data_IF_284699702066
#
_entry.id   IF_284699702066
#
_cell.length_a   1.000
_cell.length_b   1.000
_cell.length_c   1.000
_cell.angle_alpha   90.00
_cell.angle_beta   90.00
_cell.angle_gamma   90.00
#
_symmetry.space_group_name_H-M   'P 1'
#
loop_
_entity.id
_entity.type
_entity.pdbx_description
1 polymer ?
#
# COMPACT_ATOMS: atom_id res chain seq x y z
N UNK A 1 -14.90 17.66 -27.97
CA UNK A 1 -14.86 16.25 -27.46
C UNK A 1 -15.56 15.75 -28.64
N UNK A 2 -17.04 15.80 -28.79
CA UNK A 2 -17.42 15.34 -30.42
C UNK A 2 -17.04 15.93 -31.64
N UNK A 3 -15.53 16.18 -31.63
CA UNK A 3 -15.42 16.80 -33.09
C UNK A 3 -13.73 15.59 -33.46
N UNK A 4 -13.90 15.13 -32.59
CA UNK A 4 -12.55 14.44 -32.56
C UNK A 4 -13.42 13.00 -33.53
N UNK A 5 -12.05 12.52 -34.41
CA UNK A 5 -12.40 11.43 -35.67
C UNK A 5 -12.42 10.29 -34.01
N UNK A 6 -11.71 10.05 -32.92
CA UNK A 6 -11.68 9.33 -32.30
C UNK A 6 -13.04 8.75 -31.57
N UNK A 7 -13.20 9.58 -31.13
CA UNK A 7 -14.96 9.82 -30.44
C UNK A 7 -15.94 8.93 -31.72
N UNK A 8 -15.98 9.90 -32.96
CA UNK A 8 -16.48 9.53 -33.48
C UNK A 8 -16.86 7.90 -34.10
N UNK A 9 -15.59 7.61 -34.68
CA UNK A 9 -15.38 6.14 -34.45
C UNK A 9 -15.85 5.09 -33.20
N UNK A 10 -15.82 5.54 -32.18
CA UNK A 10 -16.29 5.03 -30.61
C UNK A 10 -17.92 4.70 -31.05
N UNK A 11 -18.53 6.07 -31.32
CA UNK A 11 -20.08 6.06 -31.61
C UNK A 11 -20.42 5.13 -32.70
N UNK A 12 -19.71 4.97 -33.25
CA UNK A 12 -19.99 4.33 -35.25
C UNK A 12 -19.86 2.65 -34.63
N UNK A 13 -18.49 2.49 -33.79
CA UNK A 13 -18.43 1.28 -33.24
C UNK A 13 -19.75 0.46 -32.43
N UNK A 14 -19.73 1.05 -31.58
CA UNK A 14 -20.86 0.95 -30.26
C UNK A 14 -22.31 0.56 -30.85
N UNK A 15 -22.77 1.41 -31.91
CA UNK A 15 -24.41 1.34 -32.87
C UNK A 15 -25.40 1.96 -31.90
N UNK A 16 -24.84 2.16 -30.53
CA UNK A 16 -26.26 3.12 -29.92
C UNK A 16 -27.03 4.44 -30.04
N UNK A 17 -26.10 5.25 -31.66
CA UNK A 17 -26.18 6.22 -30.76
C UNK A 17 -26.09 7.31 -30.22
N UNK A 18 -26.07 8.55 -29.72
CA UNK A 18 -25.79 9.81 -28.68
C UNK A 18 -26.59 10.70 -28.73
N UNK A 19 -26.52 10.98 -27.02
CA UNK A 19 -28.00 12.61 -26.94
C UNK A 19 -28.86 12.05 -26.57
N UNK A 20 -29.67 12.82 -26.12
CA UNK A 20 -31.34 12.28 -25.18
C UNK A 20 -32.28 11.83 -26.74
N UNK A 21 -32.12 11.95 -28.06
CA UNK A 21 -32.99 12.29 -28.72
C UNK A 21 -32.61 10.90 -29.97
N UNK A 22 -31.62 10.63 -29.93
CA UNK A 22 -31.06 9.31 -30.96
C UNK A 22 -30.45 7.82 -30.22
N UNK A 23 -29.98 8.41 -28.88
CA UNK A 23 -29.64 7.02 -28.29
C UNK A 23 -30.36 5.73 -27.90
N UNK A 24 -30.35 4.73 -28.47
CA UNK A 24 -30.95 3.52 -27.78
C UNK A 24 -30.01 2.72 -27.30
N UNK A 25 -30.14 2.22 -25.93
CA UNK A 25 -29.00 1.04 -25.37
C UNK A 25 -29.33 -0.08 -25.68
N UNK A 26 -30.72 -0.49 -26.25
CA UNK A 26 -30.64 -2.07 -26.81
C UNK A 26 -30.08 -1.91 -28.01
N UNK A 27 -29.81 -1.20 -28.72
CA UNK A 27 -29.22 -1.66 -30.15
C UNK A 27 -27.36 -1.11 -29.87
N UNK A 28 -27.08 -1.43 -28.45
CA UNK A 28 -25.66 -1.61 -28.47
C UNK A 28 -25.02 -2.85 -28.90
N UNK A 29 -24.05 -2.94 -29.55
CA UNK A 29 -23.45 -3.97 -30.14
C UNK A 29 -22.54 -5.13 -29.06
N UNK A 30 -22.11 -3.90 -28.17
CA UNK A 30 -20.67 -5.15 -27.16
C UNK A 30 -21.10 -4.27 -25.69
N UNK A 31 -21.45 -5.51 -24.81
CA UNK A 31 -22.08 -5.97 -23.62
C UNK A 31 -21.19 -5.53 -22.00
N UNK A 32 -19.81 -5.54 -23.16
CA UNK A 32 -18.87 -5.31 -21.85
C UNK A 32 -17.55 -4.08 -22.71
N UNK A 33 -17.89 -2.70 -22.38
CA UNK A 33 -17.11 -1.65 -23.02
C UNK A 33 -15.55 -1.60 -21.69
N UNK A 34 -14.52 -2.25 -22.32
CA UNK A 34 -13.45 -2.17 -21.51
C UNK A 34 -12.31 -0.67 -21.84
N UNK A 35 -12.83 -0.14 -20.83
CA UNK A 35 -11.52 1.02 -21.08
C UNK A 35 -10.20 0.77 -20.34
N UNK A 36 -9.33 0.87 -21.28
CA UNK A 36 -7.73 0.32 -20.90
C UNK A 36 -6.95 1.25 -21.07
N UNK A 37 -6.24 2.08 -20.21
CA UNK A 37 -5.10 3.16 -20.40
C UNK A 37 -3.90 3.25 -19.41
N UNK A 38 -2.86 3.56 -19.79
CA UNK A 38 -1.63 3.77 -19.72
C UNK A 38 -1.77 3.96 -17.86
N UNK A 39 -1.18 3.51 -16.67
CA UNK A 39 -0.72 3.37 -15.11
C UNK A 39 -0.34 4.97 -15.02
N UNK A 40 -0.30 5.90 -16.09
CA UNK A 40 0.30 6.64 -15.43
C UNK A 40 -0.43 8.60 -15.77
N UNK A 41 -0.39 9.22 -15.81
CA UNK A 41 -0.80 10.72 -15.39
C UNK A 41 -2.09 10.77 -17.11
N UNK A 42 -1.29 10.81 -17.46
CA UNK A 42 -1.81 10.79 -19.24
C UNK A 42 -3.02 9.94 -19.29
N UNK A 43 -2.79 8.81 -19.12
CA UNK A 43 -3.74 7.24 -19.23
C UNK A 43 -5.12 7.54 -18.17
N UNK A 44 -4.45 8.36 -16.61
CA UNK A 44 -5.57 8.51 -15.70
C UNK A 44 -6.71 9.57 -16.69
N UNK A 45 -5.88 10.71 -17.18
CA UNK A 45 -6.81 11.89 -17.83
C UNK A 45 -7.41 11.56 -18.93
N UNK A 46 -6.96 10.41 -19.62
CA UNK A 46 -7.98 9.75 -20.76
C UNK A 46 -8.86 9.20 -20.38
N UNK A 47 -8.97 8.34 -19.00
CA UNK A 47 -9.99 7.66 -18.74
C UNK A 47 -11.53 8.54 -17.83
N UNK A 48 -10.35 9.19 -17.26
CA UNK A 48 -11.37 10.32 -16.84
C UNK A 48 -12.23 10.95 -18.06
N UNK A 49 -11.80 11.89 -18.68
CA UNK A 49 -12.39 12.13 -20.38
C UNK A 49 -13.45 11.18 -20.82
N UNK A 50 -12.88 9.59 -21.26
CA UNK A 50 -13.90 8.58 -21.86
C UNK A 50 -15.19 8.54 -20.94
N UNK A 51 -14.84 8.05 -19.18
CA UNK A 51 -15.75 8.25 -18.30
C UNK A 51 -16.95 9.52 -18.30
N UNK A 52 -16.44 10.49 -18.61
CA UNK A 52 -17.19 12.35 -18.32
C UNK A 52 -17.97 11.92 -19.71
N UNK A 53 -17.52 11.50 -20.80
CA UNK A 53 -18.03 11.09 -22.16
C UNK A 53 -19.27 10.36 -21.97
N UNK A 54 -19.11 9.18 -21.53
CA UNK A 54 -20.34 8.21 -21.85
C UNK A 54 -20.98 8.77 -20.11
N UNK A 55 -20.62 8.94 -19.12
CA UNK A 55 -21.41 9.61 -18.12
C UNK A 55 -22.79 10.59 -19.05
N UNK A 56 -21.89 11.65 -19.37
CA UNK A 56 -23.10 12.70 -20.43
C UNK A 56 -23.71 12.36 -21.47
N UNK A 57 -23.27 11.37 -22.49
CA UNK A 57 -24.20 10.92 -23.84
C UNK A 57 -24.92 9.84 -23.73
N UNK A 58 -24.18 9.02 -23.04
CA UNK A 58 -24.58 7.76 -22.89
C UNK A 58 -25.04 6.85 -21.15
N UNK A 59 -25.66 8.05 -20.37
CA UNK A 59 -25.43 7.17 -18.98
C UNK A 59 -26.24 5.96 -18.54
N UNK A 60 -27.36 5.64 -19.42
CA UNK A 60 -27.86 4.02 -19.10
C UNK A 60 -26.56 3.01 -19.32
N UNK A 61 -25.48 3.23 -20.50
CA UNK A 61 -24.73 1.98 -20.49
C UNK A 61 -23.21 1.92 -19.12
N UNK A 62 -23.76 3.20 -18.64
CA UNK A 62 -23.25 2.96 -16.69
C UNK A 62 -24.06 2.61 -15.89
N UNK A 63 -25.55 2.92 -15.77
CA UNK A 63 -26.52 2.70 -15.08
C UNK A 63 -26.54 0.85 -15.33
N UNK A 64 -26.30 0.41 -16.77
CA UNK A 64 -26.91 -0.68 -17.34
C UNK A 64 -25.04 -1.76 -16.53
N UNK A 65 -24.53 -1.24 -16.06
CA UNK A 65 -23.18 -1.71 -15.87
C UNK A 65 -22.26 -2.46 -16.79
N UNK A 66 -22.57 -1.49 -18.14
CA UNK A 66 -21.72 -1.98 -19.48
C UNK A 66 -20.20 -1.65 -19.27
N UNK A 67 -19.96 -0.46 -18.72
CA UNK A 67 -18.66 -0.13 -19.02
C UNK A 67 -17.91 -0.74 -17.63
N UNK A 68 -16.60 -1.02 -18.24
CA UNK A 68 -15.62 -1.51 -17.15
C UNK A 68 -14.28 -0.84 -17.42
N UNK A 69 -13.89 -0.43 -16.35
CA UNK A 69 -11.86 -0.01 -16.46
C UNK A 69 -11.27 -1.06 -15.99
N UNK A 70 -10.41 -1.31 -16.89
CA UNK A 70 -8.79 -2.37 -16.75
C UNK A 70 -8.17 -1.60 -15.95
N UNK A 71 -7.43 -2.54 -14.80
CA UNK A 71 -6.80 -2.27 -14.08
C UNK A 71 -4.97 -2.62 -14.07
N UNK A 72 -4.36 -2.05 -15.20
CA UNK A 72 -3.25 -2.12 -15.97
C UNK A 72 -2.00 -2.71 -14.78
N UNK A 73 -1.10 -3.81 -14.47
CA UNK A 73 -0.33 -4.21 -13.54
C UNK A 73 0.62 -3.14 -13.28
N UNK A 74 1.15 -2.25 -12.26
CA UNK A 74 1.49 -1.61 -11.98
C UNK A 74 3.50 -2.16 -12.29
N UNK A 75 3.74 -3.13 -12.18
CA UNK A 75 5.13 -3.66 -11.95
C UNK A 75 5.22 -5.01 -12.84
N UNK A 76 6.27 -5.47 -13.49
CA UNK A 76 6.72 -6.47 -13.47
C UNK A 76 8.00 -6.85 -13.50
N UNK A 77 8.09 -7.74 -12.40
CA UNK A 77 9.04 -8.46 -12.20
C UNK A 77 10.08 -9.47 -13.07
N UNK A 78 10.64 -9.31 -13.18
CA UNK A 78 11.91 -10.49 -13.90
C UNK A 78 12.83 -11.34 -12.63
N UNK A 79 12.60 -12.47 -12.94
CA UNK A 79 13.59 -13.55 -12.27
C UNK A 79 14.15 -14.62 -13.17
N UNK A 80 15.17 -14.05 -13.68
CA UNK A 80 15.83 -15.24 -14.75
C UNK A 80 14.93 -14.91 -15.87
N UNK A 81 14.42 -16.31 -16.34
CA UNK A 81 13.38 -16.48 -17.64
C UNK A 81 12.05 -16.03 -16.76
N UNK A 82 11.50 -15.90 -15.53
CA UNK A 82 10.10 -15.97 -15.61
C UNK A 82 10.12 -14.71 -15.26
N UNK A 83 8.59 -13.83 -16.11
CA UNK A 83 8.10 -12.67 -15.83
C UNK A 83 7.14 -12.94 -14.94
N UNK A 84 7.11 -11.79 -14.35
CA UNK A 84 5.83 -12.14 -12.94
C UNK A 84 4.98 -10.49 -13.53
N UNK A 85 4.00 -10.04 -13.30
CA UNK A 85 2.78 -8.84 -13.38
C UNK A 85 2.32 -8.90 -12.19
N UNK A 86 2.70 -7.67 -11.24
CA UNK A 86 2.51 -7.27 -10.51
C UNK A 86 1.30 -6.13 -10.11
N UNK A 87 0.03 -6.02 -9.60
CA UNK A 87 -0.69 -5.15 -9.73
C UNK A 87 -0.65 -3.88 -8.80
N UNK A 88 0.06 -4.26 -7.49
CA UNK A 88 -0.31 -3.16 -6.83
C UNK A 88 1.46 -3.54 -5.83
N UNK A 89 1.64 -2.15 -4.92
CA UNK A 89 2.95 -2.46 -4.04
C UNK A 89 2.59 -3.56 -3.10
N UNK A 90 1.37 -3.60 -2.49
CA UNK A 90 1.10 -4.96 -1.14
C UNK A 90 1.62 -6.30 -2.03
N UNK A 91 1.54 -6.50 -3.91
CA UNK A 91 1.53 -7.77 -3.95
C UNK A 91 3.15 -7.81 -4.32
N UNK A 92 3.84 -6.59 -4.53
CA UNK A 92 5.04 -6.46 -4.61
C UNK A 92 6.03 -6.80 -3.47
N UNK A 93 5.22 -6.19 -2.47
CA UNK A 93 6.01 -6.75 -1.34
C UNK A 93 5.91 -8.16 -1.08
N UNK A 94 4.79 -8.88 -0.86
CA UNK A 94 4.23 -9.92 -0.89
C UNK A 94 5.58 -10.89 -1.57
N UNK A 95 5.53 -10.48 -2.95
CA UNK A 95 6.61 -11.66 -4.04
C UNK A 95 8.07 -11.68 -3.05
N UNK A 96 8.40 -9.80 -3.04
CA UNK A 96 9.57 -9.72 -2.49
C UNK A 96 10.07 -10.72 -1.40
N UNK A 97 9.43 -10.17 -0.19
CA UNK A 97 9.51 -11.47 0.74
C UNK A 97 9.24 -12.77 1.00
N UNK A 98 8.33 -13.22 -0.31
CA UNK A 98 8.38 -14.68 -0.19
C UNK A 98 9.94 -14.74 -0.76
N UNK A 99 10.59 -14.37 -1.99
CA UNK A 99 11.28 -14.17 -2.45
C UNK A 99 12.67 -14.30 -1.20
N UNK A 100 13.00 -13.60 -0.55
CA UNK A 100 13.55 -13.11 0.33
C UNK A 100 13.77 -14.52 1.15
N UNK A 101 12.72 -15.20 1.56
CA UNK A 101 12.73 -15.91 2.82
C UNK A 101 12.92 -17.52 2.12
N UNK A 102 13.16 -17.76 1.16
CA UNK A 102 13.58 -18.90 0.29
C UNK A 102 14.91 -18.83 0.69
N UNK A 103 15.11 -20.25 1.17
CA UNK A 103 16.12 -20.65 1.77
C UNK A 103 16.57 -20.08 2.65
N UNK A 104 16.07 -19.02 3.29
CA UNK A 104 16.27 -18.19 4.74
C UNK A 104 16.16 -18.69 6.24
N UNK A 105 16.98 -18.75 6.95
CA UNK A 105 16.77 -18.94 8.24
C UNK A 105 17.11 -17.94 9.33
N UNK A 106 16.87 -17.84 10.45
CA UNK A 106 17.63 -16.81 11.49
C UNK A 106 17.88 -17.84 12.62
N UNK A 107 19.05 -18.23 13.47
CA UNK A 107 19.89 -18.80 14.26
C UNK A 107 19.75 -17.95 15.69
N UNK A 108 18.68 -18.04 16.46
CA UNK A 108 18.52 -17.04 17.41
C UNK A 108 19.89 -17.16 18.97
N UNK A 109 20.52 -18.39 18.71
CA UNK A 109 21.19 -18.97 19.87
C UNK A 109 20.82 -19.98 20.68
N UNK A 110 21.25 -20.11 21.72
CA UNK A 110 21.04 -20.83 23.11
C UNK A 110 20.65 -22.39 22.62
N UNK A 111 21.01 -22.54 21.40
CA UNK A 111 20.69 -24.27 20.98
C UNK A 111 19.40 -24.24 20.74
N UNK A 112 18.39 -23.13 20.18
CA UNK A 112 17.57 -23.78 19.87
C UNK A 112 17.20 -23.39 18.26
N UNK A 113 16.39 -24.48 17.50
CA UNK A 113 16.42 -24.85 15.97
C UNK A 113 15.94 -23.47 15.54
N UNK A 114 16.95 -23.34 14.26
CA UNK A 114 17.04 -22.49 13.83
C UNK A 114 15.53 -21.85 13.53
N UNK A 115 14.83 -20.68 13.31
CA UNK A 115 13.62 -20.08 12.97
C UNK A 115 13.86 -19.79 11.27
N UNK A 116 12.74 -20.31 10.18
CA UNK A 116 12.60 -20.52 9.34
C UNK A 116 11.69 -21.04 8.39
N UNK A 117 11.21 -20.61 7.23
CA UNK A 117 9.93 -21.18 6.57
C UNK A 117 8.43 -20.09 6.93
N UNK A 118 7.32 -20.60 7.69
CA UNK A 118 6.02 -19.83 7.70
C UNK A 118 6.49 -19.42 9.05
N UNK A 119 7.49 -19.78 10.20
CA UNK A 119 7.53 -18.75 11.68
C UNK A 119 8.17 -17.73 11.16
N UNK A 120 9.16 -17.78 10.22
CA UNK A 120 10.42 -16.74 10.32
C UNK A 120 9.48 -15.67 8.85
N UNK A 121 8.34 -15.73 7.97
CA UNK A 121 7.69 -15.06 6.98
C UNK A 121 6.68 -14.88 7.96
N UNK A 122 6.40 -15.15 9.38
CA UNK A 122 5.13 -14.57 10.36
C UNK A 122 5.87 -13.28 10.96
N UNK A 123 7.04 -13.46 11.53
CA UNK A 123 7.80 -12.44 12.20
C UNK A 123 8.23 -11.26 11.25
N UNK A 124 8.72 -11.77 9.99
CA UNK A 124 9.36 -10.27 9.25
C UNK A 124 7.84 -9.62 8.82
N UNK A 125 6.65 -10.34 8.37
CA UNK A 125 5.33 -9.18 8.09
C UNK A 125 4.91 -8.56 9.02
N UNK A 126 4.82 -9.06 10.92
CA UNK A 126 5.01 -8.29 11.69
C UNK A 126 5.93 -7.41 11.96
N UNK A 127 7.11 -7.61 11.64
CA UNK A 127 8.39 -6.35 11.49
C UNK A 127 7.91 -5.49 10.77
N UNK A 128 7.62 -5.52 9.33
CA UNK A 128 7.64 -4.61 8.54
C UNK A 128 6.17 -4.16 8.89
N UNK A 129 5.27 -4.61 9.60
CA UNK A 129 3.70 -3.72 10.03
C UNK A 129 4.27 -2.39 11.05
N UNK A 130 4.97 -2.72 12.19
CA UNK A 130 5.69 -2.67 12.95
C UNK A 130 6.38 -0.97 12.14
N UNK A 131 7.23 -1.58 11.61
CA UNK A 131 8.20 -0.51 10.83
C UNK A 131 7.24 0.36 10.05
N UNK A 132 6.15 -0.03 9.58
CA UNK A 132 5.18 1.12 8.73
C UNK A 132 4.28 1.82 9.54
N UNK A 133 3.92 1.24 10.93
CA UNK A 133 3.77 2.45 11.85
C UNK A 133 4.54 3.35 12.33
N UNK A 134 6.02 2.77 13.13
CA UNK A 134 6.87 4.03 13.03
C UNK A 134 7.11 4.83 12.44
N UNK A 135 7.28 4.44 10.66
CA UNK A 135 7.71 6.07 9.95
C UNK A 135 6.39 6.80 9.68
N UNK A 136 5.05 6.25 10.14
CA UNK A 136 4.15 7.15 9.88
C UNK A 136 4.05 8.16 11.07
N UNK A 137 4.36 7.43 12.29
CA UNK A 137 4.67 8.07 13.30
C UNK A 137 5.67 9.13 13.70
N UNK A 138 7.19 8.67 12.65
CA UNK A 138 8.14 9.66 12.88
C UNK A 138 7.54 10.76 12.67
N UNK A 139 6.73 11.14 11.94
CA UNK A 139 6.10 12.60 11.49
C UNK A 139 5.50 13.70 12.41
N UNK A 140 5.50 12.66 13.60
CA UNK A 140 5.16 13.66 14.88
C UNK A 140 5.53 13.40 15.83
N UNK A 141 6.27 11.99 16.03
CA UNK A 141 7.47 11.71 17.56
C UNK A 141 8.82 11.67 16.82
N UNK A 142 9.76 11.33 17.38
CA UNK A 142 11.07 11.61 17.26
C UNK A 142 11.09 9.61 17.29
N UNK A 143 12.02 9.12 15.70
CA UNK A 143 11.92 7.93 15.04
C UNK A 143 12.77 7.08 15.85
N UNK A 144 13.55 7.36 16.42
CA UNK A 144 14.57 6.54 16.94
C UNK A 144 14.07 6.28 18.59
N UNK A 145 13.26 7.10 18.99
CA UNK A 145 12.70 6.66 20.29
C UNK A 145 11.92 5.87 20.17
N UNK A 146 10.62 5.78 18.91
CA UNK A 146 9.55 4.78 18.92
C UNK A 146 10.43 3.41 18.26
N UNK A 147 11.14 3.02 17.56
CA UNK A 147 12.35 2.01 18.02
C UNK A 147 12.85 1.39 18.68
N UNK A 148 13.69 1.96 19.39
CA UNK A 148 13.93 1.56 21.00
C UNK A 148 12.49 1.51 21.85
N UNK A 149 11.30 1.80 21.65
CA UNK A 149 10.22 1.06 22.31
C UNK A 149 9.98 -0.36 22.15
N UNK A 150 10.18 -0.39 20.66
CA UNK A 150 9.72 -2.33 20.35
C UNK A 150 10.88 -3.05 22.04
N UNK A 151 11.78 -2.83 22.04
CA UNK A 151 12.54 -3.47 22.81
C UNK A 151 12.60 -3.09 24.35
N UNK A 152 11.88 -2.36 25.16
CA UNK A 152 11.47 -1.95 26.14
C UNK A 152 9.60 -2.55 26.21
N UNK A 153 10.25 -2.95 27.72
CA UNK A 153 8.97 -3.30 28.60
C UNK A 153 7.19 -2.16 28.17
N UNK A 154 6.65 -3.40 27.95
CA UNK A 154 5.31 -2.67 27.52
C UNK A 154 5.03 -1.81 28.84
N UNK A 155 4.23 -0.19 28.24
CA UNK A 155 3.51 0.75 29.83
C UNK A 155 2.54 0.24 29.96
N UNK A 156 1.95 -0.52 30.31
CA UNK A 156 0.44 -0.74 30.73
C UNK A 156 0.13 0.45 31.90
N UNK A 157 -1.21 1.05 31.93
CA UNK A 157 -1.74 1.97 32.59
C UNK A 157 -1.72 1.54 34.25
N UNK A 158 -1.13 0.53 34.90
CA UNK A 158 -1.34 0.20 36.31
C UNK A 158 0.51 0.68 36.30
N UNK A 159 1.30 0.28 35.35
CA UNK A 159 3.07 0.70 35.31
C UNK A 159 3.16 2.41 35.71
N UNK A 160 2.37 3.26 34.63
CA UNK A 160 2.11 5.13 34.68
C UNK A 160 2.17 5.48 36.34
N UNK A 161 1.35 4.44 37.18
CA UNK A 161 1.20 4.73 38.83
C UNK A 161 2.66 4.52 39.73
N UNK A 162 3.54 3.41 39.34
CA UNK A 162 4.93 2.77 39.40
C UNK A 162 5.57 3.95 39.44
N UNK A 163 6.44 5.39 40.19
CA UNK A 163 7.20 6.67 40.14
C UNK A 163 8.71 5.21 39.83
N UNK A 164 8.98 4.43 41.01
CA UNK A 164 10.61 3.65 40.74
C UNK A 164 10.70 2.77 39.85
N UNK A 165 9.13 2.61 39.21
CA UNK A 165 9.65 1.35 37.75
C UNK A 165 10.13 2.19 36.58
N UNK A 166 8.86 2.94 36.60
CA UNK A 166 9.34 4.58 35.50
C UNK A 166 10.61 5.43 35.36
N UNK A 167 11.11 5.76 36.56
CA UNK A 167 12.52 5.84 36.81
C UNK A 167 13.38 4.74 36.27
N UNK A 168 13.36 3.74 36.13
CA UNK A 168 14.26 2.61 35.54
C UNK A 168 14.22 2.22 33.93
N UNK A 169 13.01 2.64 33.69
CA UNK A 169 12.29 2.70 32.42
C UNK A 169 12.97 3.43 31.84
N UNK A 170 12.53 4.52 31.97
CA UNK A 170 13.15 5.91 31.51
C UNK A 170 14.87 5.93 31.40
N UNK A 171 15.68 5.17 32.40
CA UNK A 171 17.12 5.39 32.51
C UNK A 171 17.45 4.12 31.53
N UNK A 172 16.31 3.44 31.04
CA UNK A 172 16.61 2.40 29.71
C UNK A 172 17.04 2.90 28.63
N UNK A 173 15.08 4.00 28.16
CA UNK A 173 15.62 4.04 27.44
C UNK A 173 16.21 5.05 26.77
N UNK A 174 17.05 5.90 27.97
CA UNK A 174 17.95 7.20 27.69
C UNK A 174 18.86 6.10 27.40
N UNK A 175 19.56 5.33 27.85
CA UNK A 175 20.89 4.16 27.75
C UNK A 175 20.57 3.93 26.17
N UNK A 176 19.45 3.64 25.82
CA UNK A 176 19.07 3.09 24.40
C UNK A 176 19.52 3.80 23.28
N UNK A 177 18.80 4.76 23.62
CA UNK A 177 18.78 5.92 22.63
C UNK A 177 20.50 6.86 22.23
N UNK A 178 20.85 6.75 23.58
CA UNK A 178 22.52 6.86 23.41
C UNK A 178 23.35 5.99 22.91
N UNK A 179 22.52 4.92 22.89
CA UNK A 179 23.74 3.81 22.20
C UNK A 179 23.43 3.30 21.09
N UNK A 180 22.13 4.64 19.95
CA UNK A 180 21.98 4.54 18.73
C UNK A 180 22.81 6.02 18.11
N UNK A 181 23.16 6.63 18.78
CA UNK A 181 23.11 8.14 18.44
C UNK A 181 24.40 8.58 19.58
N UNK A 182 25.70 8.45 18.72
CA UNK A 182 26.61 9.41 19.20
C UNK A 182 27.05 10.71 19.55
N UNK A 183 26.20 11.15 18.75
CA UNK A 183 26.21 13.27 18.01
C UNK A 183 25.30 13.61 19.23
N UNK A 184 24.36 13.45 20.11
CA UNK A 184 23.31 13.35 20.82
C UNK A 184 23.21 12.90 22.36
N UNK A 185 22.93 13.30 23.18
CA UNK A 185 23.17 13.12 24.35
C UNK A 185 21.28 13.44 25.19
N UNK A 186 21.05 11.91 25.33
CA UNK A 186 19.41 12.04 25.40
C UNK A 186 19.04 11.66 26.67
N UNK A 187 18.12 12.77 27.71
CA UNK A 187 18.43 12.25 29.64
C UNK A 187 16.39 12.58 29.22
N UNK A 188 16.21 11.51 30.22
CA UNK A 188 14.38 11.68 30.32
C UNK A 188 14.31 12.11 31.75
N UNK A 189 13.68 13.39 31.81
CA UNK A 189 12.80 13.34 33.21
C UNK A 189 11.21 13.12 33.40
N UNK A 190 11.32 12.75 34.29
CA UNK A 190 9.63 12.18 34.53
C UNK A 190 9.37 13.62 35.15
N UNK A 191 7.80 13.86 34.99
CA UNK A 191 7.24 15.37 35.70
C UNK A 191 5.72 14.35 35.83
N UNK A 192 5.86 14.62 37.29
CA UNK A 192 4.25 13.63 37.75
C UNK A 192 3.42 14.92 37.95
N UNK A 193 1.99 15.62 37.08
CA UNK A 193 0.61 16.23 37.24
C UNK A 193 0.07 15.84 38.55
#
# INVERSE_FOLDING_TARGET
MLASAEVGTLITALGCGIGREDFDPDKLRYHHIIIMTDADVDGSHIRTLLLTFFYRQMPELIERGHIYIAQPPLYKVKRGKQETYVKDDMELNALLLKSALDGASIVLGGGEPPLQGEALGSLCREFILVMAIIDRLSRRYYGNMLEQLISLPELTAERFSDAVWLAAWGAELAQALNAVEETVSYRIELSFA
#
